data_IF_733399722043
#
_entry.id   IF_733399722043
#
_cell.length_a   1.000
_cell.length_b   1.000
_cell.length_c   1.000
_cell.angle_alpha   90.00
_cell.angle_beta   90.00
_cell.angle_gamma   90.00
#
_symmetry.space_group_name_H-M   'P 1'
#
loop_
_entity.id
_entity.type
_entity.pdbx_description
1 polymer ?
#
# COMPACT_ATOMS: atom_id res chain seq x y z
N UNK A 1 -2.63 -11.86 -0.13
CA UNK A 1 -3.11 -10.52 -0.56
C UNK A 1 -2.09 -9.71 -0.96
N UNK A 2 -2.54 -8.79 -1.75
CA UNK A 2 -1.57 -7.71 -2.33
C UNK A 2 -2.36 -6.23 -2.20
N UNK A 3 -1.12 -4.88 -2.26
CA UNK A 3 -1.93 -3.88 -1.62
C UNK A 3 -1.06 -2.77 -1.73
N UNK A 4 -1.53 -1.91 -2.92
CA UNK A 4 -1.10 -0.63 -2.54
C UNK A 4 -1.22 0.76 -2.17
N UNK A 5 -0.54 1.52 -1.44
CA UNK A 5 -1.29 2.61 -0.62
C UNK A 5 -0.32 3.68 -0.54
N UNK A 6 -1.12 5.02 -1.30
CA UNK A 6 -0.31 6.33 -1.11
C UNK A 6 -1.19 6.94 -0.11
N UNK A 7 -0.66 7.60 0.48
CA UNK A 7 -0.89 8.86 1.35
C UNK A 7 0.03 10.08 1.47
N UNK A 8 -0.65 11.21 2.06
CA UNK A 8 0.05 12.19 2.31
C UNK A 8 0.42 12.62 3.39
N UNK A 9 1.84 11.97 3.76
CA UNK A 9 2.37 13.12 4.56
C UNK A 9 2.50 14.21 5.27
N UNK A 10 2.48 14.66 6.59
CA UNK A 10 2.30 16.00 6.84
C UNK A 10 3.63 16.96 6.54
N UNK A 11 4.43 16.53 5.68
CA UNK A 11 5.17 17.38 4.71
C UNK A 11 4.91 17.57 3.51
N UNK A 12 3.56 17.69 3.16
CA UNK A 12 2.63 17.62 2.06
C UNK A 12 3.31 16.31 1.16
N UNK A 13 4.02 15.85 1.18
CA UNK A 13 4.99 15.19 0.28
C UNK A 13 4.14 13.34 -0.02
N UNK A 14 3.84 12.59 -0.75
CA UNK A 14 3.08 11.65 -1.37
C UNK A 14 3.77 10.41 -0.28
N UNK A 15 3.50 9.98 0.44
CA UNK A 15 4.13 8.54 0.89
C UNK A 15 3.60 7.36 -0.07
N UNK A 16 4.40 6.15 -0.16
CA UNK A 16 4.01 4.86 -1.43
C UNK A 16 4.13 3.96 -0.50
N UNK A 17 3.21 3.10 -0.31
CA UNK A 17 3.34 1.68 0.36
C UNK A 17 3.03 0.17 -0.29
N UNK A 18 3.95 -0.75 -0.56
CA UNK A 18 3.00 -1.81 -1.21
C UNK A 18 3.31 -2.84 0.11
N UNK A 19 2.11 -3.90 0.30
CA UNK A 19 1.83 -4.16 1.43
C UNK A 19 1.39 -5.55 0.77
N UNK A 20 1.84 -6.58 0.97
CA UNK A 20 2.48 -8.12 0.52
C UNK A 20 1.74 -9.16 2.27
N UNK A 21 0.96 -9.83 2.06
CA UNK A 21 0.38 -10.78 2.80
C UNK A 21 1.27 -12.02 3.04
N UNK A 22 2.18 -11.89 4.15
CA UNK A 22 2.89 -12.87 4.36
C UNK A 22 3.51 -13.61 5.38
N UNK A 23 3.65 -14.56 5.24
CA UNK A 23 4.54 -15.34 6.85
C UNK A 23 5.53 -14.86 7.44
N UNK A 24 6.06 -15.09 8.74
CA UNK A 24 6.87 -14.28 9.13
C UNK A 24 8.58 -14.27 8.91
N UNK A 25 8.41 -16.01 8.17
CA UNK A 25 9.70 -16.58 7.72
C UNK A 25 10.27 -15.85 6.21
N UNK A 26 9.16 -14.88 5.69
CA UNK A 26 9.22 -14.33 4.69
C UNK A 26 10.14 -13.14 4.99
N UNK A 27 10.41 -12.31 6.10
CA UNK A 27 11.17 -11.35 6.49
C UNK A 27 12.80 -11.96 6.61
N UNK A 28 12.99 -13.24 7.33
CA UNK A 28 14.22 -14.22 7.44
C UNK A 28 14.99 -14.41 5.93
N UNK A 29 13.82 -14.50 4.88
CA UNK A 29 14.18 -14.91 3.77
C UNK A 29 14.91 -13.64 3.22
N UNK A 30 14.02 -12.26 3.17
CA UNK A 30 14.35 -11.46 2.07
C UNK A 30 15.67 -10.93 3.03
N UNK A 31 15.94 -10.68 4.48
CA UNK A 31 17.47 -10.94 5.46
C UNK A 31 18.82 -11.65 5.05
N UNK A 32 18.22 -12.72 4.31
CA UNK A 32 19.51 -13.32 4.11
C UNK A 32 19.87 -13.36 2.43
N UNK A 33 18.77 -13.04 2.02
CA UNK A 33 19.31 -12.52 0.52
C UNK A 33 19.82 -10.99 0.67
N UNK A 34 19.73 -10.24 1.68
CA UNK A 34 20.22 -8.79 1.81
C UNK A 34 21.61 -9.41 1.79
N UNK A 35 21.90 -10.22 2.93
CA UNK A 35 23.58 -10.40 3.70
C UNK A 35 24.21 -10.70 2.33
N UNK A 36 24.02 -11.78 1.27
CA UNK A 36 24.35 -11.88 0.39
C UNK A 36 24.75 -10.68 -0.65
N UNK A 37 24.21 -9.90 -0.72
CA UNK A 37 24.10 -8.58 -1.74
C UNK A 37 24.98 -7.38 -1.13
N UNK A 38 25.02 -7.35 0.29
CA UNK A 38 25.77 -6.03 0.85
C UNK A 38 26.21 -6.44 1.97
N UNK A 39 28.02 -6.01 2.33
CA UNK A 39 28.41 -6.57 3.43
C UNK A 39 27.81 -5.69 4.64
N UNK A 40 27.20 -4.15 4.57
CA UNK A 40 26.29 -3.51 5.39
C UNK A 40 25.11 -3.29 5.02
N UNK A 41 24.40 -4.63 5.75
CA UNK A 41 22.72 -4.29 5.14
C UNK A 41 22.39 -3.05 6.45
N UNK A 42 21.15 -2.52 5.70
CA UNK A 42 20.72 -1.46 6.76
C UNK A 42 19.57 -1.95 7.62
N UNK A 43 19.66 -1.87 8.92
CA UNK A 43 18.65 -2.45 10.16
C UNK A 43 18.84 -1.50 11.49
N UNK A 44 17.50 -1.18 11.61
CA UNK A 44 16.89 -0.23 12.63
C UNK A 44 15.77 -1.13 13.19
N UNK A 45 15.51 -0.15 14.47
CA UNK A 45 14.53 -0.64 15.23
C UNK A 45 13.01 0.40 15.48
N UNK A 46 12.24 0.22 15.18
CA UNK A 46 11.37 1.48 16.01
C UNK A 46 10.12 0.63 16.34
N UNK A 47 9.61 0.60 17.90
CA UNK A 47 8.66 0.61 18.49
C UNK A 47 8.45 -1.30 18.83
N UNK A 48 9.85 -1.96 18.36
CA UNK A 48 9.73 -3.47 18.23
C UNK A 48 9.76 -3.94 16.89
N UNK A 49 9.46 -2.78 16.11
CA UNK A 49 9.46 -3.37 14.73
C UNK A 49 10.65 -3.26 14.07
N UNK A 50 11.04 -4.27 13.66
CA UNK A 50 12.70 -4.15 12.70
C UNK A 50 12.48 -3.54 11.40
N UNK A 51 13.38 -2.70 10.86
CA UNK A 51 13.43 -2.41 9.70
C UNK A 51 14.60 -2.71 8.72
N UNK A 52 14.52 -2.59 8.01
CA UNK A 52 15.14 -3.13 6.88
C UNK A 52 15.36 -2.48 5.48
N UNK A 53 16.62 -2.87 4.85
CA UNK A 53 16.56 -2.10 3.03
C UNK A 53 16.52 -3.74 2.29
N UNK A 54 16.11 -3.56 1.68
CA UNK A 54 16.60 -4.54 0.34
C UNK A 54 17.52 -3.82 -0.86
N UNK A 55 18.34 -4.31 -0.65
CA UNK A 55 19.14 -3.56 -1.81
C UNK A 55 18.96 -4.43 -3.33
N UNK A 56 18.23 -3.92 -3.85
CA UNK A 56 17.89 -5.14 -5.23
C UNK A 56 17.31 -3.46 -5.78
N UNK A 57 17.42 -2.66 -6.57
CA UNK A 57 16.54 -1.22 -7.17
C UNK A 57 15.51 -1.72 -8.03
N UNK A 58 14.55 -1.61 -7.59
CA UNK A 58 13.33 -1.68 -8.77
C UNK A 58 12.36 -3.45 -8.52
N UNK A 59 13.15 -3.82 -7.52
CA UNK A 59 12.88 -5.60 -6.99
C UNK A 59 10.93 -5.64 -7.45
N UNK A 60 10.16 -4.56 -6.71
CA UNK A 60 9.07 -4.50 -6.69
C UNK A 60 8.26 -4.50 -8.01
N UNK A 61 8.89 -3.30 -8.88
CA UNK A 61 8.26 -3.26 -10.04
C UNK A 61 8.33 -4.44 -10.86
N UNK A 62 9.71 -5.05 -10.70
CA UNK A 62 10.01 -6.15 -11.89
C UNK A 62 9.24 -7.14 -11.72
N UNK A 63 8.94 -7.46 -10.12
CA UNK A 63 8.45 -8.51 -9.60
C UNK A 63 6.71 -8.74 -10.08
N UNK A 64 5.99 -7.55 -9.27
CA UNK A 64 4.60 -7.65 -9.92
C UNK A 64 4.32 -6.21 -10.74
N UNK A 65 5.21 -5.62 -11.41
CA UNK A 65 4.62 -4.63 -12.13
C UNK A 65 4.71 -3.19 -12.41
N UNK A 66 4.54 -2.34 -13.11
CA UNK A 66 4.58 -1.04 -13.19
C UNK A 66 3.85 -0.57 -12.39
N UNK A 67 2.41 -0.92 -11.91
CA UNK A 67 1.30 -0.56 -10.53
C UNK A 67 2.41 -0.27 -9.62
N UNK A 68 3.82 -0.82 -9.07
CA UNK A 68 4.23 -0.97 -7.81
C UNK A 68 5.40 0.21 -8.28
N UNK A 69 5.74 0.78 -9.54
CA UNK A 69 7.30 1.44 -9.55
C UNK A 69 7.34 2.63 -8.70
N UNK A 70 6.36 3.10 -7.72
CA UNK A 70 6.52 4.53 -7.26
C UNK A 70 7.12 3.96 -5.75
N UNK A 71 7.38 2.28 -5.70
CA UNK A 71 7.94 2.27 -4.39
C UNK A 71 9.37 1.15 -5.01
N UNK A 72 10.48 1.96 -4.97
CA UNK A 72 11.93 1.65 -5.46
C UNK A 72 12.70 1.42 -4.35
N UNK A 73 13.00 2.31 -3.15
CA UNK A 73 14.09 2.10 -2.57
C UNK A 73 14.12 1.05 -1.38
N UNK A 74 12.87 0.54 -1.70
CA UNK A 74 12.67 -0.77 -0.96
C UNK A 74 12.96 -1.02 0.63
N UNK A 75 12.55 0.05 1.38
CA UNK A 75 12.84 -0.16 3.04
C UNK A 75 11.59 -0.79 3.12
N UNK A 76 11.72 -1.97 4.08
CA UNK A 76 10.61 -2.66 4.64
C UNK A 76 10.49 -3.60 5.85
N UNK A 77 9.78 -3.90 6.52
CA UNK A 77 9.06 -4.51 7.70
C UNK A 77 8.22 -5.52 7.85
N UNK A 78 8.23 -6.00 8.84
CA UNK A 78 7.35 -7.20 8.68
C UNK A 78 5.69 -6.73 9.91
N UNK A 79 5.20 -7.28 9.87
CA UNK A 79 3.98 -6.66 10.84
C UNK A 79 2.65 -6.99 10.43
N UNK A 80 2.11 -7.93 11.73
CA UNK A 80 0.84 -8.30 12.20
C UNK A 80 0.40 -9.10 10.42
N UNK A 81 1.46 -9.83 10.12
CA UNK A 81 0.63 -10.79 8.69
C UNK A 81 1.18 -10.19 7.47
N UNK A 82 2.33 -8.62 7.40
CA UNK A 82 2.19 -8.48 6.24
C UNK A 82 3.49 -7.94 6.00
N UNK A 83 4.31 -7.98 4.91
CA UNK A 83 5.56 -7.17 4.53
C UNK A 83 5.36 -5.96 4.13
N UNK A 84 5.74 -4.72 4.61
CA UNK A 84 5.47 -3.81 4.16
C UNK A 84 6.46 -2.77 3.66
N UNK A 85 6.56 -2.66 2.27
CA UNK A 85 7.64 -1.74 1.62
C UNK A 85 7.17 -0.10 1.50
N UNK A 86 8.52 0.45 1.26
CA UNK A 86 8.09 2.11 1.11
C UNK A 86 9.77 2.43 0.47
N UNK A 87 9.71 3.64 0.60
CA UNK A 87 10.78 4.74 -0.21
C UNK A 87 11.68 5.18 0.90
N UNK A 88 11.26 4.72 2.53
CA UNK A 88 12.12 5.10 3.18
C UNK A 88 11.75 4.88 4.44
N UNK A 89 12.65 5.24 6.18
CA UNK A 89 12.43 4.19 6.63
C UNK A 89 11.86 5.34 8.36
N UNK A 90 11.57 6.81 7.69
CA UNK A 90 10.61 7.16 8.15
C UNK A 90 9.07 6.99 8.17
N UNK A 91 9.31 6.85 6.33
CA UNK A 91 7.65 6.64 6.21
C UNK A 91 7.09 4.93 6.52
N UNK A 92 8.05 4.19 6.97
CA UNK A 92 7.68 2.99 7.60
C UNK A 92 7.12 3.27 9.36
N UNK A 93 7.91 4.18 9.63
CA UNK A 93 7.83 4.76 11.35
C UNK A 93 7.04 5.35 11.59
N UNK A 94 6.49 6.02 10.40
CA UNK A 94 5.03 6.69 10.09
C UNK A 94 3.88 5.51 10.47
N UNK A 95 3.99 4.76 9.07
CA UNK A 95 3.11 3.67 9.11
C UNK A 95 3.46 2.96 10.62
N UNK A 96 4.07 2.25 11.34
CA UNK A 96 4.31 1.38 12.43
C UNK A 96 3.41 2.29 13.37
N UNK A 97 3.45 3.28 14.03
CA UNK A 97 3.15 4.31 14.55
C UNK A 97 1.51 4.42 14.11
N UNK A 98 0.93 4.65 13.22
CA UNK A 98 -0.42 4.38 12.94
C UNK A 98 -1.01 3.17 12.80
N UNK A 99 -0.64 2.35 12.59
CA UNK A 99 -0.85 0.77 12.77
C UNK A 99 -1.36 0.84 14.20
N UNK A 100 -0.13 1.02 14.92
CA UNK A 100 -0.05 0.57 16.23
C UNK A 100 -0.98 1.64 17.52
N UNK A 101 -1.22 2.88 16.66
CA UNK A 101 -2.24 3.58 17.25
C UNK A 101 -3.73 3.66 16.78
N UNK A 102 -4.06 2.54 16.00
CA UNK A 102 -5.28 2.15 15.35
C UNK A 102 -5.98 3.41 14.39
N UNK A 103 -4.66 4.14 13.92
CA UNK A 103 -5.24 5.34 13.12
C UNK A 103 -5.03 4.48 11.99
N UNK A 104 -5.83 4.02 11.32
CA UNK A 104 -5.73 3.05 9.93
C UNK A 104 -7.51 2.94 9.44
N UNK A 105 -7.51 2.65 8.55
CA UNK A 105 -8.89 2.43 7.69
C UNK A 105 -9.53 1.36 8.48
N UNK A 106 -9.31 0.46 8.66
CA UNK A 106 -9.85 -0.32 9.25
C UNK A 106 -10.58 -0.16 11.16
N UNK A 107 -10.24 1.09 11.18
CA UNK A 107 -10.44 1.50 12.24
C UNK A 107 -11.32 3.09 12.34
N UNK A 108 -11.51 3.41 10.77
CA UNK A 108 -12.32 4.59 10.34
C UNK A 108 -13.84 4.04 10.39
N UNK A 109 -14.49 4.43 11.03
CA UNK A 109 -15.90 4.61 11.23
C UNK A 109 -16.92 4.70 9.64
N UNK A 110 -16.08 5.68 9.16
CA UNK A 110 -16.75 6.01 7.60
C UNK A 110 -16.23 5.00 6.23
N UNK A 111 -15.17 4.54 6.43
CA UNK A 111 -14.85 3.12 5.76
C UNK A 111 -15.54 1.85 6.76
N UNK A 112 -15.71 1.83 7.72
CA UNK A 112 -16.58 0.76 8.46
C UNK A 112 -17.70 0.66 7.78
N UNK A 113 -18.36 1.61 7.78
CA UNK A 113 -19.98 1.64 7.38
C UNK A 113 -19.83 1.71 5.54
N UNK A 114 -19.15 2.16 4.98
CA UNK A 114 -18.90 1.81 3.32
C UNK A 114 -18.35 -0.02 3.14
N UNK A 115 -17.94 -0.19 3.88
CA UNK A 115 -17.34 -1.65 4.07
C UNK A 115 -18.04 -2.76 3.98
N UNK A 116 -19.39 -2.25 4.19
CA UNK A 116 -20.93 -3.24 4.84
C UNK A 116 -21.86 -3.31 3.27
N UNK A 117 -21.05 -2.38 2.71
CA UNK A 117 -22.45 -2.32 1.57
C UNK A 117 -21.40 -3.19 0.11
N UNK A 118 -20.44 -3.53 0.37
CA UNK A 118 -19.40 -4.23 -0.40
C UNK A 118 -19.14 -5.59 -0.29
N UNK A 119 -18.95 -6.07 -1.25
CA UNK A 119 -18.90 -7.64 -1.11
C UNK A 119 -17.31 -7.75 -0.58
N UNK A 120 -17.38 -8.62 0.68
CA UNK A 120 -16.26 -9.16 1.02
C UNK A 120 -15.15 -9.77 0.18
N UNK A 121 -15.62 -10.35 -0.85
CA UNK A 121 -14.85 -11.41 -1.65
C UNK A 121 -14.26 -10.29 -3.00
N UNK A 122 -13.24 -9.39 -2.83
CA UNK A 122 -13.39 -9.37 -4.39
C UNK A 122 -11.86 -9.48 -5.25
N UNK A 123 -11.83 -9.43 -6.61
CA UNK A 123 -10.37 -9.31 -6.54
C UNK A 123 -9.37 -8.17 -6.94
N UNK A 124 -10.56 -7.29 -7.07
CA UNK A 124 -9.60 -6.17 -6.93
C UNK A 124 -10.03 -4.89 -6.09
N UNK A 125 -10.21 -4.27 -5.47
CA UNK A 125 -10.81 -2.88 -4.59
C UNK A 125 -9.92 -1.72 -4.63
N UNK A 126 -10.43 -0.69 -5.36
CA UNK A 126 -9.69 0.77 -5.08
C UNK A 126 -10.87 1.42 -4.16
N UNK A 127 -10.33 2.15 -3.21
CA UNK A 127 -10.64 2.96 -2.45
C UNK A 127 -10.10 4.17 -2.27
N UNK A 128 -10.87 5.43 -2.26
CA UNK A 128 -10.03 6.70 -2.50
C UNK A 128 -10.65 8.05 -1.59
N UNK A 129 -9.59 9.06 -0.70
CA UNK A 129 -10.45 9.90 -0.12
C UNK A 129 -10.22 11.13 -0.91
N UNK A 130 -10.99 11.96 -2.03
CA UNK A 130 -10.74 13.16 -3.17
C UNK A 130 -10.10 14.00 -2.20
N UNK A 131 -10.42 14.28 -0.62
CA UNK A 131 -10.39 15.42 -0.31
C UNK A 131 -9.01 15.35 0.25
N UNK A 132 -8.26 14.24 0.85
CA UNK A 132 -6.97 14.07 0.85
C UNK A 132 -6.23 14.31 0.15
N UNK A 133 -6.67 14.30 -1.16
CA UNK A 133 -5.45 13.74 -2.47
C UNK A 133 -5.56 15.40 -3.33
N UNK A 134 -4.52 15.79 -3.78
CA UNK A 134 -4.70 16.43 -4.81
C UNK A 134 -4.94 15.57 -5.85
N UNK A 135 -5.37 15.56 -6.75
CA UNK A 135 -5.97 14.74 -8.63
C UNK A 135 -5.11 14.77 -9.43
N UNK A 136 -4.09 14.65 -8.98
CA UNK A 136 -2.77 14.65 -10.17
C UNK A 136 -2.26 13.57 -10.24
N UNK A 137 -2.60 12.57 -9.81
CA UNK A 137 -2.41 10.97 -10.56
C UNK A 137 -2.94 10.79 -11.62
N UNK A 138 -1.99 10.26 -12.74
CA UNK A 138 -2.87 9.46 -14.09
C UNK A 138 -3.73 8.48 -13.97
N UNK A 139 -3.89 7.87 -12.26
CA UNK A 139 -5.13 6.91 -12.39
C UNK A 139 -6.42 8.00 -12.11
N UNK A 140 -6.27 9.29 -11.40
CA UNK A 140 -7.19 10.00 -11.46
C UNK A 140 -8.05 10.76 -12.36
N UNK A 141 -7.28 11.22 -13.40
CA UNK A 141 -7.18 11.41 -14.54
C UNK A 141 -8.06 10.87 -15.57
N UNK A 142 -7.97 9.35 -15.25
CA UNK A 142 -8.46 8.79 -16.34
C UNK A 142 -10.08 8.18 -15.48
N UNK A 143 -9.97 8.18 -14.32
CA UNK A 143 -11.28 7.38 -13.52
C UNK A 143 -12.33 8.73 -13.82
N UNK A 144 -12.05 10.28 -13.71
CA UNK A 144 -12.45 11.75 -14.14
C UNK A 144 -13.48 11.18 -15.32
N UNK A 145 -12.49 10.81 -16.46
CA UNK A 145 -13.39 10.72 -17.60
C UNK A 145 -14.23 9.32 -17.78
N UNK A 146 -13.68 8.30 -17.00
CA UNK A 146 -14.83 7.45 -16.93
C UNK A 146 -16.42 7.64 -15.95
N UNK A 147 -16.63 8.55 -14.96
CA UNK A 147 -17.34 8.60 -13.78
C UNK A 147 -17.60 10.08 -14.20
N UNK A 148 -18.62 10.40 -15.09
CA UNK A 148 -19.11 12.11 -14.98
C UNK A 148 -19.47 12.74 -13.77
N UNK A 149 -18.47 12.90 -12.60
CA UNK A 149 -19.34 13.82 -11.40
C UNK A 149 -19.36 14.95 -12.01
N UNK A 150 -19.93 15.51 -11.90
CA UNK A 150 -19.96 17.27 -12.27
C UNK A 150 -18.96 17.93 -11.07
N UNK A 151 -19.00 17.48 -9.79
CA UNK A 151 -18.46 18.17 -8.55
C UNK A 151 -18.09 17.11 -7.87
N UNK A 152 -16.74 16.34 -7.70
CA UNK A 152 -16.01 15.93 -7.29
C UNK A 152 -15.75 16.44 -5.59
N UNK A 153 -15.70 18.12 -5.34
CA UNK A 153 -15.14 18.34 -4.17
C UNK A 153 -16.01 18.12 -3.17
N UNK A 154 -17.30 18.03 -3.17
CA UNK A 154 -18.45 17.17 -2.25
C UNK A 154 -18.56 15.57 -2.23
N UNK A 155 -17.11 14.92 -2.64
CA UNK A 155 -16.92 13.46 -2.59
C UNK A 155 -16.28 13.21 -1.60
N UNK A 156 -16.37 12.66 0.06
CA UNK A 156 -15.76 12.40 0.90
C UNK A 156 -14.88 11.13 0.53
N UNK A 157 -15.27 10.20 0.03
CA UNK A 157 -14.64 9.00 -0.54
C UNK A 157 -15.44 8.51 -1.78
N UNK A 158 -15.05 7.50 -2.24
CA UNK A 158 -15.49 6.60 -3.28
C UNK A 158 -14.61 5.37 -3.29
N UNK A 159 -15.03 4.45 -3.80
CA UNK A 159 -14.50 2.94 -3.91
C UNK A 159 -15.06 2.66 -5.16
N UNK A 160 -14.35 1.62 -6.07
CA UNK A 160 -14.56 1.02 -7.05
C UNK A 160 -14.26 -0.82 -6.51
N UNK A 161 -15.05 -1.44 -7.11
CA UNK A 161 -14.98 -3.34 -6.85
C UNK A 161 -14.91 -3.71 -7.95
N UNK A 162 -14.23 -5.21 -8.36
CA UNK A 162 -14.38 -5.63 -9.56
C UNK A 162 -14.65 -6.80 -8.50
N UNK A 163 -15.28 -8.03 -8.64
CA UNK A 163 -15.34 -9.17 -8.37
C UNK A 163 -15.89 -9.79 -9.71
N UNK A 164 -15.17 -10.85 -9.95
CA UNK A 164 -15.08 -12.40 -10.79
C UNK A 164 -15.95 -13.40 -10.28
N UNK A 165 -16.92 -13.77 -10.80
CA UNK A 165 -17.35 -15.10 -10.70
C UNK A 165 -16.47 -16.26 -11.36
N UNK A 166 -15.76 -17.24 -11.06
CA UNK A 166 -14.95 -18.02 -11.45
C UNK A 166 -15.46 -18.71 -12.61
N UNK A 167 -16.18 -18.35 -13.19
CA UNK A 167 -16.55 -18.69 -14.99
C UNK A 167 -16.46 -18.20 -16.26
N UNK A 168 -15.43 -16.81 -16.17
CA UNK A 168 -15.13 -15.84 -16.79
C UNK A 168 -14.18 -15.65 -17.50
N UNK A 169 -12.78 -16.62 -16.84
CA UNK A 169 -11.66 -16.80 -17.73
C UNK A 169 -11.41 -18.34 -18.61
N UNK A 170 -11.90 -19.18 -19.14
CA UNK A 170 -12.20 -19.60 -20.13
C UNK A 170 -12.41 -19.54 -21.33
N UNK A 171 -11.54 -18.72 -22.08
CA UNK A 171 -11.92 -18.49 -23.50
C UNK A 171 -10.48 -18.41 -24.07
#
# INVERSE_FOLDING_TARGET
ELGYISTFASSGNTENYVVIQSKSEAIDMLRHLNKNITENPYNDTHRGVEIYKLHIPDVLQRVLGNLFSAVYENYFCWINGYLIFTNSPTALKTFINSNLSRKTLAYNIYYQNYTENISSKCNYLFYSNPSLNNWTSDLYKNLKDWVNVEDWSNINAFAFQLTTNNELFYN
#
